data_IF_759184366631
#
_entry.id   IF_759184366631
#
_cell.length_a   1.000
_cell.length_b   1.000
_cell.length_c   1.000
_cell.angle_alpha   90.00
_cell.angle_beta   90.00
_cell.angle_gamma   90.00
#
_symmetry.space_group_name_H-M   'P 1'
#
loop_
_entity.id
_entity.type
_entity.pdbx_description
1 polymer ?
#
# COMPACT_ATOMS: atom_id res chain seq x y z
N UNK A 1 -36.57 15.47 -32.08
CA UNK A 1 -35.37 15.51 -31.85
C UNK A 1 -35.42 15.73 -30.15
N UNK A 2 -35.08 15.00 -29.38
CA UNK A 2 -35.17 14.89 -27.87
C UNK A 2 -33.66 15.92 -27.47
N UNK A 3 -33.80 17.25 -26.51
CA UNK A 3 -33.33 17.80 -26.09
C UNK A 3 -32.20 17.31 -24.77
N UNK A 4 -30.92 16.80 -25.21
CA UNK A 4 -30.04 16.20 -24.21
C UNK A 4 -30.18 17.39 -23.31
N UNK A 5 -30.92 16.71 -22.10
CA UNK A 5 -30.46 18.40 -20.78
C UNK A 5 -29.16 17.50 -20.57
N UNK A 6 -28.35 18.36 -20.39
CA UNK A 6 -27.07 18.51 -19.75
C UNK A 6 -27.61 19.28 -18.28
N UNK A 7 -27.77 18.41 -17.65
CA UNK A 7 -28.07 18.79 -16.30
C UNK A 7 -26.65 19.08 -15.63
N UNK A 8 -26.28 20.50 -15.19
CA UNK A 8 -25.13 21.03 -14.65
C UNK A 8 -25.48 19.93 -13.68
N UNK A 9 -24.37 19.08 -13.31
CA UNK A 9 -23.95 18.50 -11.86
C UNK A 9 -23.82 19.67 -11.27
N UNK A 10 -24.36 20.01 -10.49
CA UNK A 10 -24.38 20.53 -9.29
C UNK A 10 -22.65 20.06 -8.90
N UNK A 11 -21.97 21.17 -9.02
CA UNK A 11 -20.94 21.17 -8.12
C UNK A 11 -20.82 20.98 -6.36
N UNK A 12 -21.08 20.27 -5.89
CA UNK A 12 -21.40 20.02 -4.10
C UNK A 12 -19.98 20.20 -3.83
N UNK A 13 -19.80 21.65 -3.48
CA UNK A 13 -18.76 22.04 -2.80
C UNK A 13 -18.79 21.22 -1.25
N UNK A 14 -18.37 19.77 -1.10
CA UNK A 14 -18.38 18.85 -0.84
C UNK A 14 -17.23 19.86 0.23
N UNK A 15 -17.24 19.95 1.52
CA UNK A 15 -16.11 20.07 2.49
C UNK A 15 -15.03 19.29 2.13
N UNK A 16 -13.88 19.70 2.30
CA UNK A 16 -12.62 18.55 2.56
C UNK A 16 -12.75 17.68 3.26
N UNK A 17 -13.14 17.98 4.40
CA UNK A 17 -13.87 17.19 5.77
C UNK A 17 -14.58 15.99 5.14
N UNK A 18 -15.40 16.23 4.50
CA UNK A 18 -16.44 15.72 3.91
C UNK A 18 -16.00 14.08 2.88
N UNK A 19 -15.11 14.61 1.83
CA UNK A 19 -14.63 13.94 1.12
C UNK A 19 -13.50 12.69 1.92
N UNK A 20 -12.97 13.50 2.77
CA UNK A 20 -11.82 12.91 3.93
C UNK A 20 -12.81 11.44 4.64
N UNK A 21 -14.36 12.00 4.77
CA UNK A 21 -14.68 10.82 5.53
C UNK A 21 -15.01 9.88 4.83
N UNK A 22 -15.73 10.66 3.50
CA UNK A 22 -16.35 9.57 2.55
C UNK A 22 -15.33 8.55 2.19
N UNK A 23 -13.92 8.90 1.96
CA UNK A 23 -13.16 7.90 1.75
C UNK A 23 -12.32 6.76 2.88
N UNK A 24 -12.55 7.85 4.04
CA UNK A 24 -12.15 6.45 5.56
C UNK A 24 -13.52 5.62 5.41
N UNK A 25 -14.59 6.10 5.18
CA UNK A 25 -16.09 4.93 5.44
C UNK A 25 -15.89 3.61 3.92
N UNK A 26 -15.58 4.61 3.07
CA UNK A 26 -14.89 3.55 1.99
C UNK A 26 -13.82 2.18 2.06
N UNK A 27 -12.65 2.48 2.72
CA UNK A 27 -11.46 2.27 3.45
C UNK A 27 -12.09 0.83 4.61
N UNK A 28 -12.95 1.44 4.99
CA UNK A 28 -13.11 0.30 6.21
C UNK A 28 -13.61 -1.02 5.90
N UNK A 29 -13.90 -1.16 5.09
CA UNK A 29 -13.92 -3.11 4.39
C UNK A 29 -12.69 -3.65 4.06
N UNK A 30 -12.02 -2.89 3.41
CA UNK A 30 -10.72 -3.17 3.33
C UNK A 30 -9.55 -3.71 4.61
N UNK A 31 -9.67 -2.68 5.53
CA UNK A 31 -9.01 -2.36 6.82
C UNK A 31 -9.23 -4.11 7.71
N UNK A 32 -10.68 -4.51 7.08
CA UNK A 32 -11.10 -6.07 7.82
C UNK A 32 -10.66 -7.06 7.24
N UNK A 33 -10.38 -6.70 6.04
CA UNK A 33 -10.11 -8.01 5.02
C UNK A 33 -8.05 -7.84 5.11
N UNK A 34 -7.49 -6.84 5.81
CA UNK A 34 -6.46 -6.41 5.74
C UNK A 34 -5.81 -6.85 7.20
N UNK A 35 -6.48 -6.84 8.06
CA UNK A 35 -6.38 -6.74 9.79
C UNK A 35 -5.94 -8.26 10.28
N UNK A 36 -6.44 -9.42 9.07
CA UNK A 36 -6.37 -10.81 9.46
C UNK A 36 -4.76 -11.38 9.11
N UNK A 37 -4.64 -10.69 7.68
CA UNK A 37 -3.43 -11.10 7.14
C UNK A 37 -2.10 -9.98 8.07
N UNK A 38 -2.12 -8.76 8.81
CA UNK A 38 -1.32 -7.88 9.57
C UNK A 38 -1.08 -9.37 10.94
N UNK A 39 -1.83 -9.73 10.89
CA UNK A 39 -1.89 -11.02 12.55
C UNK A 39 -1.25 -11.97 11.86
N UNK A 40 -1.22 -12.46 10.70
CA UNK A 40 -0.67 -13.91 10.29
C UNK A 40 0.84 -13.38 10.53
N UNK A 41 1.26 -12.64 9.42
CA UNK A 41 2.46 -11.63 9.04
C UNK A 41 3.03 -11.53 10.86
N UNK A 42 2.73 -11.23 11.50
CA UNK A 42 3.01 -10.84 13.27
C UNK A 42 3.77 -11.99 13.40
N UNK A 43 2.63 -13.33 13.69
CA UNK A 43 3.05 -14.37 14.14
C UNK A 43 3.91 -15.18 13.40
N UNK A 44 3.75 -15.07 12.23
CA UNK A 44 5.55 -15.70 11.50
C UNK A 44 6.60 -14.95 11.44
N UNK A 45 6.87 -13.41 11.66
CA UNK A 45 7.28 -12.79 12.22
C UNK A 45 8.12 -12.62 13.64
N UNK A 46 7.36 -13.39 14.29
CA UNK A 46 7.85 -13.19 15.78
C UNK A 46 8.71 -15.61 15.67
N UNK A 47 7.75 -16.23 14.69
CA UNK A 47 7.88 -17.37 14.65
C UNK A 47 9.28 -17.97 13.67
N UNK A 48 10.00 -16.44 12.67
CA UNK A 48 10.94 -16.76 12.05
C UNK A 48 12.22 -15.91 13.22
N UNK A 49 11.98 -15.88 14.18
CA UNK A 49 13.13 -15.28 15.19
C UNK A 49 13.16 -13.57 15.00
N UNK A 50 12.37 -13.18 14.67
CA UNK A 50 12.45 -11.94 14.71
C UNK A 50 11.56 -11.26 16.19
N UNK A 51 12.79 -9.77 16.65
CA UNK A 51 12.21 -9.36 17.27
C UNK A 51 10.20 -8.18 17.41
N UNK A 52 9.72 -8.34 18.45
CA UNK A 52 8.69 -7.74 18.01
C UNK A 52 9.00 -5.90 17.06
N UNK A 53 9.90 -5.50 17.70
CA UNK A 53 10.08 -4.27 17.08
C UNK A 53 10.71 -4.69 15.45
N UNK A 54 11.27 -5.70 15.25
CA UNK A 54 11.75 -5.64 13.98
C UNK A 54 10.85 -5.88 13.14
N UNK A 55 9.80 -6.48 13.46
CA UNK A 55 8.46 -7.14 12.83
C UNK A 55 7.77 -5.84 12.28
N UNK A 56 7.54 -4.67 13.51
CA UNK A 56 6.95 -3.33 12.94
C UNK A 56 7.89 -2.47 12.21
N UNK A 57 9.04 -2.66 12.35
CA UNK A 57 10.00 -2.05 11.31
C UNK A 57 9.81 -2.33 9.51
N UNK A 58 9.71 -3.71 9.84
CA UNK A 58 9.52 -4.62 8.64
C UNK A 58 8.35 -4.27 8.21
N UNK A 59 7.87 -4.22 8.85
CA UNK A 59 5.61 -3.85 8.15
C UNK A 59 5.62 -2.96 7.77
N UNK A 60 6.73 -1.38 8.03
CA UNK A 60 6.51 -0.04 7.80
C UNK A 60 7.61 0.17 6.56
N UNK A 61 8.45 -0.56 6.34
CA UNK A 61 9.59 -0.54 5.12
C UNK A 61 8.91 -1.36 4.08
N UNK A 62 8.31 -2.73 4.47
CA UNK A 62 7.74 -3.52 3.31
C UNK A 62 6.24 -3.64 3.28
N UNK A 63 5.73 -2.61 2.45
CA UNK A 63 4.41 -2.57 1.90
C UNK A 63 3.80 -3.36 1.24
N UNK A 64 3.98 -4.42 0.76
CA UNK A 64 3.31 -5.82 -0.07
C UNK A 64 3.97 -6.86 0.53
N UNK A 65 2.36 -7.43 0.71
CA UNK A 65 1.93 -8.15 1.96
C UNK A 65 2.34 -9.53 1.79
N UNK A 66 2.46 -9.67 0.26
CA UNK A 66 3.69 -11.22 -0.24
C UNK A 66 5.18 -10.95 0.05
N UNK A 67 5.33 -9.38 -0.22
CA UNK A 67 7.02 -9.60 0.37
C UNK A 67 6.92 -9.74 1.75
N UNK A 68 6.57 -9.46 2.26
CA UNK A 68 6.60 -9.54 3.70
C UNK A 68 6.78 -11.21 4.01
N UNK A 69 5.75 -12.19 4.08
CA UNK A 69 5.66 -13.51 4.25
C UNK A 69 6.77 -13.91 3.50
N UNK A 70 7.28 -13.75 2.23
CA UNK A 70 8.31 -14.42 1.42
C UNK A 70 9.92 -13.95 2.49
N UNK A 71 9.92 -12.55 2.91
CA UNK A 71 10.98 -12.25 3.52
C UNK A 71 11.56 -13.32 5.14
N UNK A 72 9.75 -12.93 5.43
CA UNK A 72 9.67 -13.92 6.70
C UNK A 72 10.39 -15.47 6.70
N UNK A 73 9.63 -16.23 5.59
CA UNK A 73 10.00 -17.23 5.49
C UNK A 73 11.19 -17.71 5.05
N UNK A 74 11.90 -16.50 4.06
CA UNK A 74 13.48 -17.14 3.73
C UNK A 74 13.90 -16.79 4.61
N UNK A 75 13.89 -16.19 5.80
CA UNK A 75 14.49 -15.69 7.17
C UNK A 75 14.63 -16.51 8.07
N UNK A 76 13.18 -17.81 8.18
CA UNK A 76 13.48 -18.92 9.23
C UNK A 76 13.92 -19.85 8.30
N UNK A 77 14.18 -20.06 7.10
CA UNK A 77 15.07 -21.02 6.76
C UNK A 77 16.29 -20.50 6.62
N UNK A 78 16.75 -19.22 7.02
CA UNK A 78 18.34 -19.31 7.04
C UNK A 78 18.78 -18.85 5.60
N UNK A 79 18.37 -18.39 4.71
CA UNK A 79 18.47 -18.19 3.64
C UNK A 79 19.62 -17.14 3.66
N UNK A 80 20.94 -16.87 3.13
CA UNK A 80 21.54 -15.12 2.92
C UNK A 80 20.52 -14.21 3.03
N UNK A 81 21.28 -13.23 3.68
CA UNK A 81 20.28 -11.78 3.22
C UNK A 81 20.45 -11.29 2.16
N UNK A 82 21.41 -11.47 1.81
CA UNK A 82 21.06 -10.93 0.40
C UNK A 82 20.46 -11.51 -0.64
N UNK A 83 20.07 -12.68 -0.95
CA UNK A 83 19.04 -13.46 -1.79
C UNK A 83 17.85 -13.03 -1.10
N UNK A 84 17.62 -13.28 -0.07
CA UNK A 84 16.20 -12.30 0.70
C UNK A 84 15.72 -10.95 0.17
N UNK A 85 17.34 -9.90 0.40
CA UNK A 85 16.99 -8.79 -0.46
C UNK A 85 16.57 -8.63 -1.69
N UNK A 86 17.39 -9.46 -2.34
CA UNK A 86 16.85 -9.99 -3.91
C UNK A 86 15.69 -10.23 -4.39
N UNK A 87 15.17 -11.31 -3.91
CA UNK A 87 14.09 -11.65 -3.90
C UNK A 87 12.52 -10.80 -2.92
N UNK A 88 12.98 -9.75 -2.42
CA UNK A 88 12.02 -9.00 -2.00
C UNK A 88 12.29 -7.50 -2.78
N UNK A 89 13.14 -7.54 -3.19
CA UNK A 89 13.48 -6.30 -4.34
C UNK A 89 12.60 -6.64 -5.86
N UNK A 90 12.62 -7.64 -5.75
CA UNK A 90 12.28 -8.42 -7.17
C UNK A 90 10.36 -8.92 -7.30
N UNK A 91 10.38 -9.22 -5.78
CA UNK A 91 8.55 -9.49 -5.52
C UNK A 91 8.29 -7.49 -5.53
N UNK A 92 8.78 -7.05 -5.62
CA UNK A 92 8.39 -5.17 -4.90
C UNK A 92 8.81 -4.92 -6.47
N UNK A 93 9.08 -5.07 -7.32
CA UNK A 93 8.92 -4.51 -8.53
C UNK A 93 8.01 -3.72 -9.31
N UNK A 94 6.50 -4.63 -8.80
CA UNK A 94 5.55 -4.79 -9.33
C UNK A 94 4.91 -2.83 -8.63
N UNK A 95 5.09 -2.22 -7.60
CA UNK A 95 5.46 -1.24 -7.26
C UNK A 95 5.99 0.45 -8.22
N UNK A 96 6.72 -0.55 -9.09
CA UNK A 96 7.38 0.41 -9.88
C UNK A 96 6.69 0.98 -10.80
N UNK A 97 5.83 -0.44 -11.54
CA UNK A 97 5.03 -0.47 -12.68
C UNK A 97 3.21 0.73 -12.28
N UNK A 98 3.28 0.22 -10.87
CA UNK A 98 1.84 1.03 -10.21
C UNK A 98 2.58 2.65 -10.39
N UNK A 99 3.87 2.76 -9.90
CA UNK A 99 4.14 4.04 -9.76
C UNK A 99 4.30 4.93 -10.76
N UNK A 100 4.83 4.38 -11.87
CA UNK A 100 5.00 4.70 -13.27
C UNK A 100 3.28 4.86 -14.22
N UNK A 101 2.87 4.00 -14.01
CA UNK A 101 1.18 4.08 -14.19
C UNK A 101 0.88 5.40 -13.97
N UNK A 102 0.93 5.43 -12.27
CA UNK A 102 0.22 6.86 -11.58
C UNK A 102 1.06 8.19 -12.23
N UNK A 103 2.15 8.08 -12.42
CA UNK A 103 3.38 9.18 -12.27
C UNK A 103 2.52 10.06 -13.59
N UNK A 104 2.29 9.84 -14.72
CA UNK A 104 1.22 10.89 -15.57
C UNK A 104 0.49 11.66 -14.81
N UNK A 105 -0.56 11.30 -14.41
CA UNK A 105 -1.52 11.88 -13.48
C UNK A 105 -1.46 12.62 -12.21
N UNK A 106 0.24 12.10 -11.62
CA UNK A 106 1.20 12.97 -10.42
C UNK A 106 1.87 14.31 -11.08
N UNK A 107 1.64 14.32 -12.66
CA UNK A 107 3.11 15.43 -12.90
C UNK A 107 2.49 17.07 -12.54
N UNK A 108 1.23 17.23 -11.95
CA UNK A 108 0.95 18.59 -12.09
C UNK A 108 1.04 18.62 -10.21
N UNK A 109 1.97 17.80 -9.52
CA UNK A 109 1.90 17.81 -7.85
C UNK A 109 3.38 18.20 -7.68
N UNK A 110 3.66 19.00 -6.72
CA UNK A 110 4.71 19.19 -6.21
C UNK A 110 6.04 18.03 -5.92
N UNK A 111 6.66 17.93 -5.79
CA UNK A 111 7.79 16.36 -5.61
C UNK A 111 7.52 16.12 -4.44
N UNK A 112 7.01 16.81 -3.38
CA UNK A 112 6.68 16.59 -1.63
C UNK A 112 5.37 15.41 -1.89
N UNK A 113 4.54 16.45 -2.72
CA UNK A 113 3.02 14.88 -2.68
C UNK A 113 3.12 13.82 -3.30
N UNK A 114 4.13 14.17 -4.71
CA UNK A 114 4.65 12.66 -5.53
C UNK A 114 5.69 11.64 -4.64
N UNK A 115 6.04 12.17 -3.75
CA UNK A 115 6.93 11.00 -3.38
C UNK A 115 5.95 10.29 -1.92
N UNK A 116 5.40 11.19 -1.10
CA UNK A 116 4.36 10.71 -0.43
C UNK A 116 3.48 9.66 -1.19
N UNK A 117 2.42 10.28 -2.10
CA UNK A 117 1.76 9.54 -2.76
C UNK A 117 2.21 7.96 -3.08
N UNK A 118 3.22 8.41 -3.97
CA UNK A 118 4.35 7.33 -4.14
C UNK A 118 4.55 6.11 -3.07
N UNK A 119 4.84 6.54 -1.98
CA UNK A 119 5.16 5.52 -0.69
C UNK A 119 3.81 5.07 0.02
N UNK A 120 2.54 6.14 -0.33
CA UNK A 120 1.22 5.45 0.42
C UNK A 120 0.40 4.78 -0.84
N UNK A 121 1.08 4.46 -2.00
CA UNK A 121 0.33 3.37 -3.20
C UNK A 121 0.61 2.02 -2.64
N UNK A 122 -0.46 1.43 -2.43
CA UNK A 122 -0.42 0.19 -2.19
C UNK A 122 -0.71 -0.65 -2.87
N UNK A 123 -1.00 -1.93 -2.81
CA UNK A 123 -1.72 -2.97 -3.89
C UNK A 123 -3.51 -3.76 -2.98
#
# INVERSE_FOLDING_TARGET
>A
MPKVQNSPKASQNLSAGSEFWAGVCEEMPLIFGVAPFGLVFGVLGLESGLTPWQTILMSSILFGGASQIVFAQLWAAGVPALIVGGSVCVINMRHVLYSASIAAYLRHLPLRWRILLGYLLTD
#
